data_IF_931770798905
#
_entry.id   IF_931770798905
#
_cell.length_a   1.000
_cell.length_b   1.000
_cell.length_c   1.000
_cell.angle_alpha   90.00
_cell.angle_beta   90.00
_cell.angle_gamma   90.00
#
_symmetry.space_group_name_H-M   'P 1'
#
loop_
_entity.id
_entity.type
_entity.pdbx_description
1 polymer ?
#
# COMPACT_ATOMS: atom_id res chain seq x y z
N UNK A 1 -20.13 0.23 -19.26
CA UNK A 1 -18.58 0.62 -19.40
C UNK A 1 -17.75 -0.11 -20.31
N UNK A 2 -17.55 0.77 -21.51
CA UNK A 2 -16.90 0.32 -22.32
C UNK A 2 -15.41 0.26 -22.07
N UNK A 3 -14.52 -0.64 -22.62
CA UNK A 3 -13.69 -0.50 -22.05
C UNK A 3 -12.39 0.27 -23.13
N UNK A 4 -11.43 0.90 -22.52
CA UNK A 4 -10.74 1.67 -23.32
C UNK A 4 -9.83 0.66 -23.86
N UNK A 5 -9.73 0.72 -25.11
CA UNK A 5 -8.98 0.29 -26.60
C UNK A 5 -9.82 -0.66 -27.09
N UNK A 6 -11.20 -1.08 -26.59
CA UNK A 6 -11.66 -2.21 -27.35
C UNK A 6 -12.24 -1.55 -28.87
N UNK A 7 -12.16 -0.44 -28.81
CA UNK A 7 -12.50 0.14 -30.31
C UNK A 7 -11.20 0.16 -31.14
N UNK A 8 -10.10 0.52 -30.80
CA UNK A 8 -9.48 0.05 -31.51
C UNK A 8 -8.66 -1.74 -31.94
N UNK A 9 -9.24 -2.32 -31.00
CA UNK A 9 -8.90 -3.98 -31.98
C UNK A 9 -10.22 -4.11 -32.79
N UNK A 10 -11.33 -3.66 -32.24
CA UNK A 10 -12.40 -3.77 -33.05
C UNK A 10 -11.89 -2.98 -34.73
N UNK A 11 -11.78 -1.91 -34.78
CA UNK A 11 -10.87 -1.63 -35.92
C UNK A 11 -10.11 -2.54 -37.00
N UNK A 12 -9.34 -2.81 -35.83
CA UNK A 12 -8.11 -3.67 -36.83
C UNK A 12 -8.81 -5.21 -37.28
N UNK A 13 -9.93 -5.40 -36.57
CA UNK A 13 -10.49 -6.64 -37.20
C UNK A 13 -11.58 -6.79 -38.37
N UNK A 14 -12.19 -5.30 -38.84
CA UNK A 14 -12.75 -4.73 -39.53
C UNK A 14 -12.22 -4.72 -40.81
N UNK A 15 -11.34 -4.86 -41.66
CA UNK A 15 -10.55 -4.70 -42.92
C UNK A 15 -10.55 -6.32 -43.02
N UNK A 16 -11.22 -7.46 -43.43
CA UNK A 16 -11.33 -8.50 -44.37
C UNK A 16 -10.83 -8.00 -45.42
N UNK A 17 -9.83 -8.54 -46.39
CA UNK A 17 -9.66 -8.32 -47.80
C UNK A 17 -10.64 -9.23 -48.70
N UNK A 18 -11.77 -8.64 -49.33
CA UNK A 18 -12.59 -9.09 -50.42
C UNK A 18 -11.37 -9.97 -51.65
N UNK A 19 -11.10 -11.53 -51.44
CA UNK A 19 -10.46 -12.01 -52.21
C UNK A 19 -11.65 -12.88 -52.54
N UNK A 20 -11.67 -13.16 -53.71
CA UNK A 20 -12.53 -14.29 -54.27
C UNK A 20 -11.85 -15.95 -54.18
N UNK A 21 -13.12 -16.71 -54.03
CA UNK A 21 -12.98 -17.96 -53.59
C UNK A 21 -12.18 -19.09 -54.17
N UNK A 22 -10.84 -19.06 -53.53
CA UNK A 22 -10.02 -20.23 -54.46
C UNK A 22 -10.57 -21.10 -52.92
N UNK A 23 -10.95 -22.26 -53.44
CA UNK A 23 -10.83 -22.86 -51.93
C UNK A 23 -9.83 -23.56 -51.62
N UNK A 24 -9.21 -22.90 -50.66
CA UNK A 24 -8.35 -23.64 -50.12
C UNK A 24 -8.82 -24.13 -48.51
N UNK A 25 -8.16 -25.09 -48.32
CA UNK A 25 -8.30 -25.78 -47.21
C UNK A 25 -8.44 -24.97 -45.99
N UNK A 26 -9.95 -25.12 -45.45
CA UNK A 26 -10.96 -24.97 -44.65
C UNK A 26 -10.02 -24.25 -43.47
N UNK A 27 -9.22 -23.00 -43.41
CA UNK A 27 -9.04 -22.73 -41.97
C UNK A 27 -9.71 -23.06 -41.35
N UNK A 28 -8.84 -24.16 -40.20
CA UNK A 28 -9.66 -24.35 -38.53
C UNK A 28 -9.49 -23.07 -38.23
N UNK A 29 -10.48 -22.52 -38.03
CA UNK A 29 -11.08 -21.68 -37.15
C UNK A 29 -10.55 -21.86 -35.86
N UNK A 30 -9.02 -21.17 -35.67
CA UNK A 30 -8.72 -21.69 -34.28
C UNK A 30 -9.73 -20.52 -33.66
N UNK A 31 -10.70 -20.89 -32.62
CA UNK A 31 -11.43 -20.04 -31.66
C UNK A 31 -10.83 -19.27 -30.92
N UNK A 32 -10.70 -18.06 -32.17
CA UNK A 32 -10.65 -16.85 -31.01
C UNK A 32 -9.66 -16.75 -30.51
N UNK A 33 -8.37 -15.83 -31.06
CA UNK A 33 -7.69 -14.87 -30.40
C UNK A 33 -8.26 -13.78 -29.37
N UNK A 34 -9.59 -14.19 -28.97
CA UNK A 34 -9.99 -13.17 -28.17
C UNK A 34 -9.26 -13.03 -26.71
N UNK A 35 -8.82 -12.03 -26.26
CA UNK A 35 -8.56 -11.57 -25.02
C UNK A 35 -9.13 -12.12 -23.86
N UNK A 36 -8.37 -12.45 -23.32
CA UNK A 36 -8.69 -13.26 -22.21
C UNK A 36 -9.14 -11.65 -21.08
N UNK A 37 -10.31 -11.42 -20.47
CA UNK A 37 -10.44 -10.68 -19.52
C UNK A 37 -10.19 -11.20 -17.96
N UNK A 38 -9.26 -10.54 -17.33
CA UNK A 38 -9.39 -10.94 -15.75
C UNK A 38 -9.43 -10.12 -14.88
N UNK A 39 -11.09 -9.80 -14.90
CA UNK A 39 -11.62 -8.94 -13.78
C UNK A 39 -11.60 -9.41 -12.50
N UNK A 40 -12.50 -8.22 -11.71
CA UNK A 40 -13.20 -8.12 -10.45
C UNK A 40 -14.23 -8.76 -10.48
N UNK A 41 -14.90 -10.19 -10.03
CA UNK A 41 -16.24 -11.05 -9.56
C UNK A 41 -16.92 -10.29 -8.45
N UNK A 42 -17.90 -10.92 -8.02
CA UNK A 42 -18.73 -10.25 -7.26
C UNK A 42 -18.07 -10.94 -6.00
N UNK A 43 -17.08 -11.57 -5.51
CA UNK A 43 -16.36 -11.93 -4.15
C UNK A 43 -15.41 -10.70 -4.37
N UNK A 44 -14.83 -10.22 -4.92
CA UNK A 44 -14.09 -8.92 -4.89
C UNK A 44 -15.03 -7.93 -4.53
N UNK A 45 -15.98 -7.60 -5.65
CA UNK A 45 -16.93 -6.58 -5.81
C UNK A 45 -17.84 -6.03 -4.00
N UNK A 46 -18.18 -7.80 -3.49
CA UNK A 46 -18.18 -7.29 -2.16
C UNK A 46 -17.42 -7.24 -1.30
N UNK A 47 -16.22 -7.57 -1.14
CA UNK A 47 -14.97 -7.55 -0.05
C UNK A 47 -14.92 -5.78 -0.40
N UNK A 48 -14.29 -5.08 -1.30
CA UNK A 48 -14.36 -4.07 -1.43
C UNK A 48 -15.33 -2.96 -0.95
N UNK A 49 -16.86 -3.14 -0.93
CA UNK A 49 -17.73 -2.43 -0.36
C UNK A 49 -17.73 -2.73 1.42
N UNK A 50 -17.61 -3.81 1.78
CA UNK A 50 -17.00 -4.20 2.63
C UNK A 50 -16.43 -3.30 3.64
N UNK A 51 -14.57 -3.98 3.11
CA UNK A 51 -13.93 -2.55 3.49
C UNK A 51 -14.41 -1.18 3.72
N UNK A 52 -14.86 -0.35 2.86
CA UNK A 52 -15.03 0.75 2.36
C UNK A 52 -16.16 0.64 3.83
N UNK A 53 -17.13 0.26 4.00
CA UNK A 53 -17.85 0.46 4.90
C UNK A 53 -17.14 0.28 6.37
N UNK A 54 -16.54 -0.65 7.06
CA UNK A 54 -15.70 -0.79 7.67
C UNK A 54 -14.85 0.40 8.01
N UNK A 55 -13.77 1.10 7.23
CA UNK A 55 -12.93 1.95 7.36
C UNK A 55 -13.63 3.56 7.23
N UNK A 56 -15.25 3.73 6.81
CA UNK A 56 -15.84 4.68 7.43
C UNK A 56 -16.47 4.63 8.70
N UNK A 57 -16.79 3.64 9.34
CA UNK A 57 -17.23 3.66 10.44
C UNK A 57 -16.18 4.09 11.39
N UNK A 58 -14.78 3.02 11.49
CA UNK A 58 -13.40 3.64 12.17
C UNK A 58 -13.10 4.75 11.52
N UNK A 59 -13.43 5.49 10.71
CA UNK A 59 -13.28 7.03 10.77
C UNK A 59 -13.97 8.12 11.26
N UNK A 60 -15.05 7.44 11.33
CA UNK A 60 -16.16 8.30 12.30
C UNK A 60 -15.72 7.95 13.73
N UNK A 61 -15.75 6.69 14.45
CA UNK A 61 -14.97 6.26 15.34
C UNK A 61 -13.76 6.85 16.05
N UNK A 62 -12.77 7.29 15.02
CA UNK A 62 -11.80 7.95 15.12
C UNK A 62 -11.69 9.39 16.03
N UNK A 63 -12.48 10.06 15.08
CA UNK A 63 -12.67 11.33 15.05
C UNK A 63 -13.21 11.59 16.53
N UNK A 64 -14.29 10.57 16.10
CA UNK A 64 -15.31 10.95 17.54
C UNK A 64 -13.94 10.92 18.89
N UNK A 65 -13.25 9.84 19.05
CA UNK A 65 -12.22 9.87 20.03
C UNK A 65 -11.65 10.76 20.06
N UNK A 66 -11.03 11.30 19.04
CA UNK A 66 -9.44 12.42 18.88
C UNK A 66 -10.81 13.80 19.62
N UNK A 67 -11.97 13.54 19.09
CA UNK A 67 -12.76 15.40 20.11
C UNK A 67 -13.13 15.03 21.49
N UNK A 68 -12.76 13.67 21.72
CA UNK A 68 -12.89 13.80 23.31
C UNK A 68 -11.42 14.06 23.88
N UNK A 69 -10.55 13.70 23.28
CA UNK A 69 -8.91 13.93 23.77
C UNK A 69 -8.79 15.17 23.81
N UNK A 70 -7.46 15.53 24.78
CA UNK A 70 -6.93 16.90 25.27
C UNK A 70 -5.98 16.86 23.97
N UNK A 71 -6.18 18.14 23.36
CA UNK A 71 -5.28 18.83 22.72
C UNK A 71 -3.83 18.18 21.78
N UNK A 72 -3.01 18.65 23.45
CA UNK A 72 -1.40 17.69 23.44
C UNK A 72 -1.85 16.20 22.84
N UNK A 73 -2.49 15.52 23.11
CA UNK A 73 -2.51 13.85 22.92
C UNK A 73 -3.47 13.57 21.88
N UNK A 74 -3.73 14.54 21.16
CA UNK A 74 -4.64 14.28 20.04
C UNK A 74 -4.41 13.83 18.47
N UNK A 75 -2.93 14.32 18.39
CA UNK A 75 -2.18 14.13 17.36
C UNK A 75 -2.13 12.60 16.58
N UNK A 76 -2.33 12.27 17.31
CA UNK A 76 -2.35 10.07 17.12
C UNK A 76 -3.55 9.91 16.87
N UNK A 77 -4.71 10.27 17.45
CA UNK A 77 -5.87 10.04 16.98
C UNK A 77 -6.57 10.63 15.54
N UNK A 78 -5.80 12.07 15.28
CA UNK A 78 -6.24 12.82 14.25
C UNK A 78 -5.46 12.01 12.94
N UNK A 79 -4.27 11.38 13.20
CA UNK A 79 -3.25 10.80 12.29
C UNK A 79 -4.17 9.61 11.77
N UNK A 80 -4.35 8.60 13.32
CA UNK A 80 -5.53 7.45 12.71
C UNK A 80 -6.26 7.71 12.47
N UNK A 81 -7.53 8.61 12.24
CA UNK A 81 -8.69 9.21 11.59
C UNK A 81 -8.60 9.72 10.65
N UNK A 82 -7.32 9.94 10.10
CA UNK A 82 -6.93 10.58 8.69
C UNK A 82 -6.58 8.87 7.93
N UNK A 83 -5.65 7.90 8.28
CA UNK A 83 -5.68 6.91 7.33
C UNK A 83 -6.61 6.42 6.58
N UNK A 84 -7.85 6.00 7.71
CA UNK A 84 -9.03 5.64 7.63
C UNK A 84 -9.94 6.50 6.94
N UNK A 85 -9.45 7.59 6.91
CA UNK A 85 -10.39 8.47 5.58
C UNK A 85 -9.86 8.38 4.51
N UNK A 86 -8.70 8.48 4.38
CA UNK A 86 -8.37 7.66 3.06
C UNK A 86 -8.38 6.82 2.22
N UNK A 87 -8.42 5.65 3.39
CA UNK A 87 -8.36 4.45 3.18
C UNK A 87 -10.21 3.85 2.52
N UNK A 88 -11.12 4.62 3.44
CA UNK A 88 -12.28 4.71 3.01
C UNK A 88 -12.86 5.18 1.52
N UNK A 89 -11.86 6.04 1.46
CA UNK A 89 -12.20 7.21 -0.33
C UNK A 89 -11.96 6.29 -1.04
N UNK A 90 -10.62 5.64 -0.98
CA UNK A 90 -10.20 4.58 -1.83
C UNK A 90 -10.89 3.33 -1.90
N UNK A 91 -11.17 2.81 -1.10
CA UNK A 91 -11.97 1.71 -1.17
C UNK A 91 -13.02 1.99 -1.92
N UNK A 92 -13.85 3.27 -1.05
CA UNK A 92 -15.26 3.52 -2.17
C UNK A 92 -14.55 3.83 -3.59
N UNK A 93 -14.08 4.80 -4.29
CA UNK A 93 -13.95 4.52 -5.67
C UNK A 93 -13.18 3.69 -5.84
N UNK A 94 -12.80 2.23 -5.84
CA UNK A 94 -12.25 0.78 -6.17
C UNK A 94 -13.77 0.25 -6.26
N UNK A 95 -14.70 0.28 -5.56
CA UNK A 95 -15.71 0.13 -4.90
C UNK A 95 -16.69 0.63 -6.21
N UNK A 96 -16.96 1.27 -6.70
CA UNK A 96 -17.83 2.48 -7.83
C UNK A 96 -17.29 2.15 -9.33
N UNK A 97 -15.93 0.96 -9.20
CA UNK A 97 -15.07 0.86 -10.02
C UNK A 97 -14.53 1.87 -11.09
N UNK A 98 -14.24 3.01 -10.24
CA UNK A 98 -13.33 4.26 -10.39
C UNK A 98 -11.49 3.68 -9.90
N UNK A 99 -10.82 4.52 -10.41
CA UNK A 99 -9.30 4.03 -10.44
C UNK A 99 -8.79 2.43 -11.08
N UNK A 100 -9.65 2.57 -11.82
CA UNK A 100 -8.93 0.77 -12.45
C UNK A 100 -8.65 1.86 -13.77
N UNK A 101 -7.33 0.55 -14.15
CA UNK A 101 -6.81 0.20 -15.59
C UNK A 101 -6.86 -0.59 -15.79
N UNK A 102 -6.18 -1.40 -17.11
CA UNK A 102 -6.30 -2.58 -17.54
C UNK A 102 -4.99 -2.96 -17.94
N UNK A 103 -4.14 -4.04 -17.91
CA UNK A 103 -2.81 -4.29 -17.96
C UNK A 103 -2.46 -5.44 -19.29
N UNK A 104 -2.23 -4.94 -20.17
CA UNK A 104 -2.21 -6.30 -21.52
C UNK A 104 -0.78 -6.60 -21.28
N UNK A 105 -0.95 -8.06 -21.59
CA UNK A 105 0.16 -9.09 -21.55
C UNK A 105 -0.39 -10.33 -22.06
N UNK A 106 0.85 -10.60 -22.77
CA UNK A 106 0.91 -11.80 -24.14
C UNK A 106 1.74 -12.98 -23.31
N UNK A 107 0.96 -14.02 -23.80
CA UNK A 107 1.65 -15.41 -23.10
C UNK A 107 1.77 -16.12 -23.95
N UNK A 108 2.99 -16.36 -24.51
CA UNK A 108 3.36 -17.32 -25.39
C UNK A 108 3.67 -18.85 -25.00
N UNK A 109 2.60 -19.55 -25.69
CA UNK A 109 2.62 -21.17 -25.41
C UNK A 109 3.76 -22.07 -26.40
N UNK A 110 4.95 -22.29 -26.53
CA UNK A 110 5.61 -22.52 -27.48
C UNK A 110 5.61 -24.33 -27.59
N UNK A 111 4.91 -24.82 -28.59
CA UNK A 111 4.47 -25.88 -29.21
C UNK A 111 5.87 -26.75 -29.81
N UNK A 112 6.54 -27.74 -29.79
CA UNK A 112 7.03 -28.32 -30.61
C UNK A 112 6.71 -29.18 -31.52
N UNK A 113 5.57 -29.07 -32.32
CA UNK A 113 4.83 -29.56 -33.66
C UNK A 113 3.91 -28.72 -33.90
N UNK A 114 3.38 -27.99 -33.12
CA UNK A 114 2.35 -26.93 -34.08
C UNK A 114 2.85 -25.38 -33.78
N UNK A 115 2.56 -24.37 -34.95
CA UNK A 115 2.60 -22.87 -34.39
C UNK A 115 2.91 -22.80 -33.08
N UNK A 116 3.29 -21.89 -32.28
CA UNK A 116 3.56 -21.06 -31.05
C UNK A 116 1.99 -20.42 -31.06
N UNK A 117 0.93 -20.55 -30.06
CA UNK A 117 0.11 -20.12 -30.00
C UNK A 117 0.42 -18.55 -29.15
N UNK A 118 -0.37 -17.55 -29.14
CA UNK A 118 -0.03 -16.33 -28.59
C UNK A 118 -1.81 -16.27 -27.59
N UNK A 119 -2.09 -15.89 -26.77
CA UNK A 119 -2.72 -15.40 -25.57
C UNK A 119 -3.03 -14.43 -25.05
N UNK A 120 -3.87 -13.53 -25.81
CA UNK A 120 -3.89 -12.13 -25.00
C UNK A 120 -4.35 -12.19 -23.54
N UNK A 121 -4.35 -11.08 -22.41
CA UNK A 121 -4.68 -10.93 -21.23
C UNK A 121 -4.71 -9.67 -20.55
N UNK A 122 -5.80 -9.21 -20.58
CA UNK A 122 -6.32 -7.72 -20.06
C UNK A 122 -6.32 -8.11 -18.47
N UNK A 123 -5.77 -7.44 -17.61
CA UNK A 123 -5.62 -8.27 -16.17
C UNK A 123 -6.28 -6.47 -15.43
N UNK A 124 -7.21 -6.89 -14.95
CA UNK A 124 -7.71 -5.41 -13.92
C UNK A 124 -7.14 -4.85 -12.78
N UNK A 125 -6.37 -3.73 -13.15
CA UNK A 125 -5.53 -3.23 -12.00
C UNK A 125 -5.94 -2.17 -11.24
N UNK A 126 -5.93 -2.34 -10.24
CA UNK A 126 -6.62 -1.00 -9.08
C UNK A 126 -5.54 0.15 -8.62
N UNK A 127 -5.11 0.70 -9.21
CA UNK A 127 -3.71 1.88 -9.12
C UNK A 127 -4.09 2.92 -8.15
N UNK A 128 -5.33 3.32 -7.95
CA UNK A 128 -5.78 4.11 -6.76
C UNK A 128 -5.16 3.34 -5.05
N UNK A 129 -5.10 2.00 -4.86
CA UNK A 129 -4.80 0.86 -3.96
C UNK A 129 -3.39 1.27 -3.47
N UNK A 130 -2.39 1.75 -4.25
CA UNK A 130 -1.19 2.11 -4.55
C UNK A 130 -1.16 3.92 -4.00
N UNK A 131 -2.02 4.77 -4.31
CA UNK A 131 -2.43 6.31 -3.90
C UNK A 131 -2.98 5.99 -2.50
N UNK A 132 -3.79 5.08 -2.19
CA UNK A 132 -4.34 4.86 -0.66
C UNK A 132 -2.49 4.66 0.09
N UNK A 133 -1.66 3.36 -0.30
CA UNK A 133 -0.59 3.52 0.45
C UNK A 133 0.84 4.64 0.59
N UNK A 134 0.34 5.53 -0.63
CA UNK A 134 1.64 6.34 -0.50
C UNK A 134 1.12 7.25 0.69
N UNK A 135 0.05 7.49 0.56
CA UNK A 135 -1.30 8.78 1.72
C UNK A 135 -0.50 7.76 3.38
N UNK A 136 -1.21 6.76 3.23
CA UNK A 136 -1.49 6.27 4.22
C UNK A 136 -0.42 5.58 4.90
N UNK A 137 0.74 4.95 4.21
CA UNK A 137 1.79 4.21 5.20
C UNK A 137 2.67 5.27 5.86
N UNK A 138 2.79 6.52 5.05
CA UNK A 138 3.92 7.41 6.15
C UNK A 138 3.07 7.92 7.07
N UNK A 139 1.24 8.26 6.87
CA UNK A 139 0.85 8.23 8.39
C UNK A 139 1.03 7.23 9.64
N UNK A 140 1.28 6.26 8.64
CA UNK A 140 1.04 5.13 10.21
C UNK A 140 2.84 5.03 10.51
N UNK A 141 3.92 5.26 9.55
CA UNK A 141 5.26 5.64 10.42
C UNK A 141 4.99 6.57 10.92
N UNK A 142 4.52 7.93 10.64
CA UNK A 142 4.88 9.10 11.58
C UNK A 142 4.14 8.63 13.37
N UNK A 143 2.79 7.59 13.50
CA UNK A 143 2.21 7.30 14.50
C UNK A 143 3.60 6.04 15.16
N UNK A 144 4.05 5.34 14.52
CA UNK A 144 5.10 4.44 14.86
C UNK A 144 6.03 5.58 15.33
N UNK A 145 6.65 6.56 14.76
CA UNK A 145 7.73 7.24 15.27
C UNK A 145 7.66 8.28 16.44
N UNK A 146 6.19 8.25 16.63
CA UNK A 146 5.73 9.41 17.82
C UNK A 146 5.54 8.88 18.69
N UNK A 147 5.52 7.10 18.86
CA UNK A 147 5.12 6.12 20.11
C UNK A 147 6.20 5.92 20.52
N UNK A 148 7.35 5.67 19.44
CA UNK A 148 8.30 5.11 19.94
C UNK A 148 9.68 6.15 20.28
N UNK A 149 9.70 7.24 20.08
CA UNK A 149 10.46 8.71 20.11
C UNK A 149 11.45 8.63 19.42
N UNK A 150 11.49 7.88 17.98
CA UNK A 150 12.17 7.74 16.46
C UNK A 150 12.39 9.04 16.52
N UNK A 151 14.41 9.22 15.52
CA UNK A 151 14.08 10.54 15.40
C UNK A 151 13.63 10.79 14.17
N UNK A 152 14.06 12.00 13.97
CA UNK A 152 12.85 12.71 12.99
C UNK A 152 13.56 12.32 11.38
N UNK A 153 15.13 12.25 11.59
CA UNK A 153 16.01 11.98 10.70
C UNK A 153 15.51 10.57 10.14
N UNK A 154 15.76 9.32 11.03
CA UNK A 154 15.26 7.70 10.83
C UNK A 154 13.96 7.93 9.87
N UNK A 155 13.15 8.14 10.58
CA UNK A 155 11.39 9.33 10.18
C UNK A 155 11.20 9.24 8.78
N UNK A 156 12.42 10.56 8.14
CA UNK A 156 12.57 10.95 6.69
C UNK A 156 12.75 9.65 5.84
N UNK A 157 14.08 9.21 6.27
CA UNK A 157 14.91 8.12 5.70
C UNK A 157 13.62 6.98 5.33
N UNK A 158 13.11 6.60 6.69
CA UNK A 158 11.70 5.63 6.47
C UNK A 158 10.38 5.86 5.56
N UNK A 159 9.70 7.01 5.54
CA UNK A 159 9.14 7.29 4.67
C UNK A 159 9.66 8.02 3.30
N UNK A 160 11.05 8.25 3.22
CA UNK A 160 11.20 8.30 1.55
C UNK A 160 11.60 6.95 0.62
N UNK A 161 11.88 5.45 1.50
CA UNK A 161 12.18 4.45 0.91
C UNK A 161 10.58 4.04 1.19
N UNK A 162 9.60 4.34 1.73
CA UNK A 162 7.92 3.52 1.75
C UNK A 162 7.64 4.43 0.37
N UNK A 163 7.32 5.94 0.20
CA UNK A 163 7.56 6.36 -1.25
C UNK A 163 7.95 5.76 -2.55
N UNK A 164 9.00 5.27 -2.31
CA UNK A 164 9.85 4.64 -3.35
C UNK A 164 9.61 3.26 -3.59
N UNK A 165 9.02 2.77 -2.08
CA UNK A 165 8.30 0.88 -2.49
C UNK A 165 7.23 0.95 -2.88
N UNK A 166 6.17 1.92 -3.22
CA UNK A 166 5.01 2.00 -3.26
C UNK A 166 5.10 2.37 -5.13
N UNK A 167 6.01 3.76 -5.39
CA UNK A 167 6.07 3.80 -6.54
C UNK A 167 7.07 2.85 -7.86
N UNK A 168 8.25 2.27 -7.10
CA UNK A 168 8.55 1.29 -7.68
C UNK A 168 7.59 -0.37 -7.85
N UNK A 169 6.64 -0.63 -6.93
CA UNK A 169 5.74 -1.74 -7.25
C UNK A 169 4.46 -1.46 -7.94
N UNK A 170 3.71 -0.04 -8.16
CA UNK A 170 3.38 0.30 -9.16
C UNK A 170 4.13 0.46 -10.13
N UNK A 171 5.02 0.72 -10.47
CA UNK A 171 6.38 0.63 -11.89
C UNK A 171 6.30 -0.53 -12.08
N UNK A 172 6.90 -1.54 -11.10
CA UNK A 172 6.63 -3.41 -11.60
C UNK A 172 5.50 -3.50 -12.07
N UNK A 173 3.99 -3.22 -11.56
CA UNK A 173 3.28 -3.39 -12.31
C UNK A 173 3.07 -3.57 -13.44
N UNK A 174 3.12 -2.27 -14.10
CA UNK A 174 2.73 -1.88 -15.33
C UNK A 174 3.91 -2.49 -16.44
N UNK A 175 5.07 -2.65 -15.45
CA UNK A 175 6.32 -2.84 -16.74
C UNK A 175 5.98 -4.34 -17.52
N UNK A 176 6.23 -4.92 -18.76
CA UNK A 176 6.10 -5.75 -19.04
C UNK A 176 7.69 -6.60 -18.94
N UNK A 177 7.64 -7.74 -19.55
CA UNK A 177 8.16 -8.83 -19.86
C UNK A 177 9.52 -8.88 -18.13
N UNK A 178 10.49 -9.42 -18.28
CA UNK A 178 11.36 -9.41 -17.28
C UNK A 178 12.26 -8.16 -16.08
N UNK A 179 12.08 -7.39 -17.00
CA UNK A 179 12.48 -5.59 -16.18
C UNK A 179 11.52 -5.57 -15.13
N UNK A 180 10.28 -6.00 -14.74
CA UNK A 180 9.66 -5.62 -13.20
C UNK A 180 9.99 -6.54 -12.30
N UNK A 181 10.90 -7.43 -12.61
CA UNK A 181 11.95 -7.64 -11.57
C UNK A 181 13.19 -6.99 -11.13
N UNK A 182 13.17 -6.14 -11.86
CA UNK A 182 14.40 -5.06 -11.47
C UNK A 182 13.48 -4.28 -10.18
N UNK A 183 12.18 -3.55 -11.19
CA UNK A 183 12.01 -3.08 -10.22
C UNK A 183 11.25 -3.74 -8.48
N UNK A 184 11.01 -4.57 -8.93
CA UNK A 184 10.57 -5.41 -7.34
C UNK A 184 11.83 -5.73 -6.44
N UNK A 185 13.06 -5.93 -6.75
CA UNK A 185 14.02 -5.42 -6.40
C UNK A 185 14.75 -4.47 -5.39
N UNK A 186 14.35 -3.13 -6.03
CA UNK A 186 13.61 -1.55 -5.72
C UNK A 186 12.91 -1.98 -4.28
N UNK A 187 11.88 -2.67 -4.24
CA UNK A 187 10.83 -3.00 -3.12
C UNK A 187 11.51 -3.26 -2.16
N UNK A 188 12.40 -4.44 -2.86
CA UNK A 188 12.40 -5.37 -1.59
C UNK A 188 13.35 -4.39 -0.58
N UNK A 189 14.74 -3.88 -1.80
CA UNK A 189 15.74 -2.67 -0.60
C UNK A 189 15.02 -1.90 -0.03
N UNK A 190 13.71 -1.04 -0.57
CA UNK A 190 13.14 0.04 0.09
C UNK A 190 12.21 -0.57 1.69
N UNK A 191 11.50 -1.98 1.45
CA UNK A 191 10.97 -2.63 2.50
C UNK A 191 12.34 -2.95 3.44
N UNK A 192 13.12 -3.26 3.07
CA UNK A 192 14.27 -3.68 4.36
C UNK A 192 14.69 -2.78 5.24
N UNK A 193 14.91 -1.48 4.34
CA UNK A 193 15.15 -0.13 4.70
C UNK A 193 14.14 0.33 5.53
N UNK A 194 12.78 0.28 5.64
CA UNK A 194 11.86 0.48 6.33
C UNK A 194 12.51 0.08 7.42
N UNK A 195 12.63 -1.96 7.43
CA UNK A 195 12.36 -2.47 8.42
C UNK A 195 13.97 -2.08 9.17
N UNK A 196 14.91 -1.37 8.51
CA UNK A 196 16.21 -1.04 9.79
C UNK A 196 15.54 0.00 10.56
N UNK A 197 15.21 1.03 9.63
CA UNK A 197 14.85 2.49 10.24
C UNK A 197 13.41 2.14 11.62
N UNK A 198 12.44 1.37 11.70
CA UNK A 198 11.47 1.15 12.28
C UNK A 198 11.74 0.13 13.46
N UNK A 199 12.38 -1.28 12.86
CA UNK A 199 12.98 -2.15 13.59
C UNK A 199 13.72 -1.94 14.58
N UNK A 200 15.25 -1.69 13.64
CA UNK A 200 16.27 -1.56 14.46
C UNK A 200 16.74 -0.25 15.10
N UNK A 201 16.38 0.91 14.14
CA UNK A 201 16.69 2.53 15.35
C UNK A 201 15.44 2.28 16.20
N UNK A 202 14.69 2.06 15.67
CA UNK A 202 13.04 2.05 16.47
C UNK A 202 13.57 1.40 18.04
N UNK A 203 13.20 0.29 18.13
CA UNK A 203 13.75 -0.45 18.85
C UNK A 203 15.33 -0.23 19.63
N UNK A 204 16.03 0.90 19.58
CA UNK A 204 17.28 1.73 19.91
C UNK A 204 16.69 2.73 20.92
N UNK A 205 16.01 3.20 20.42
CA UNK A 205 15.13 4.74 20.64
C UNK A 205 14.33 4.52 22.03
N UNK A 206 13.75 3.47 21.88
CA UNK A 206 12.87 3.08 22.98
C UNK A 206 13.33 2.31 24.53
N UNK A 207 14.92 1.50 24.40
CA UNK A 207 15.35 1.43 24.99
C UNK A 207 15.76 2.10 26.31
N UNK A 208 15.78 3.67 26.06
CA UNK A 208 16.02 4.53 27.33
C UNK A 208 14.72 4.60 28.09
N UNK A 209 13.59 3.89 28.07
CA UNK A 209 11.91 4.16 28.27
C UNK A 209 11.84 3.26 29.48
N UNK A 210 10.81 4.07 29.83
CA UNK A 210 10.03 2.92 30.79
C UNK A 210 9.47 1.51 30.30
N UNK A 211 9.35 0.34 30.82
CA UNK A 211 9.22 -0.93 30.56
C UNK A 211 8.16 -0.88 29.30
N UNK A 212 6.99 -0.46 30.07
CA UNK A 212 5.71 -0.54 29.39
C UNK A 212 5.18 0.22 28.09
N UNK A 213 6.43 1.14 27.52
CA UNK A 213 5.90 2.29 26.44
C UNK A 213 7.21 1.23 25.80
N UNK A 214 7.94 0.88 26.28
CA UNK A 214 8.80 0.03 25.20
C UNK A 214 7.80 -1.24 25.03
N UNK A 215 7.12 -2.19 25.52
CA UNK A 215 6.54 -3.23 25.29
C UNK A 215 5.61 -3.01 24.51
N UNK A 216 4.59 -1.84 24.52
CA UNK A 216 3.77 -1.03 23.18
C UNK A 216 4.21 -1.09 22.40
N UNK A 217 5.37 -0.18 21.88
CA UNK A 217 5.96 0.06 20.83
C UNK A 217 6.76 -1.36 20.06
N UNK A 218 7.27 -2.05 20.42
CA UNK A 218 8.21 -3.29 19.95
C UNK A 218 7.31 -4.10 19.40
N UNK A 219 5.83 -4.21 20.34
CA UNK A 219 4.49 -5.19 20.06
C UNK A 219 3.59 -4.65 18.29
N UNK A 220 3.42 -3.22 19.17
CA UNK A 220 3.11 -2.57 17.90
C UNK A 220 3.78 -2.46 16.60
N UNK A 221 5.44 -1.47 16.68
CA UNK A 221 6.09 -1.62 15.66
C UNK A 221 6.17 -2.88 15.10
N UNK A 222 6.75 -4.57 15.60
CA UNK A 222 6.83 -5.63 15.43
C UNK A 222 5.93 -5.74 14.23
N UNK A 223 4.55 -5.56 14.79
CA UNK A 223 3.19 -6.58 14.53
C UNK A 223 2.78 -5.68 12.62
N UNK A 224 3.43 -4.27 13.10
CA UNK A 224 3.38 -3.60 12.05
C UNK A 224 4.04 -4.14 10.68
N UNK A 225 5.62 -4.48 11.01
CA UNK A 225 6.62 -4.94 9.81
C UNK A 225 5.89 -6.17 9.48
N UNK A 226 5.86 -7.51 10.26
CA UNK A 226 4.99 -8.44 9.84
C UNK A 226 4.22 -8.69 8.81
N UNK A 227 3.11 -7.81 9.07
CA UNK A 227 2.12 -6.98 8.14
C UNK A 227 2.69 -6.80 7.03
N UNK A 228 3.39 -5.65 6.95
CA UNK A 228 4.30 -4.81 5.59
C UNK A 228 4.89 -6.15 5.10
N UNK A 229 5.45 -7.05 5.64
CA UNK A 229 5.96 -8.06 4.98
C UNK A 229 5.29 -8.53 3.62
N UNK A 230 4.24 -8.74 4.14
CA UNK A 230 2.98 -9.09 3.03
C UNK A 230 2.89 -8.29 1.57
N UNK A 231 2.92 -7.43 1.77
CA UNK A 231 2.90 -6.45 0.67
C UNK A 231 4.02 -6.78 -0.35
N UNK A 232 5.35 -7.13 -0.45
CA UNK A 232 6.14 -7.76 -1.34
C UNK A 232 5.63 -9.09 -1.82
N UNK A 233 5.65 -10.20 -0.77
CA UNK A 233 4.71 -11.08 -1.16
C UNK A 233 3.49 -11.22 -2.31
N UNK A 234 2.32 -10.67 -1.64
CA UNK A 234 1.37 -10.30 -2.69
C UNK A 234 1.32 -9.11 -4.03
N UNK A 235 2.41 -8.81 -4.13
CA UNK A 235 3.00 -7.99 -5.25
C UNK A 235 3.57 -9.05 -6.21
N UNK A 236 4.03 -10.05 -5.66
CA UNK A 236 4.83 -10.82 -6.34
C UNK A 236 4.41 -12.04 -6.76
N UNK A 237 3.18 -12.32 -5.94
CA UNK A 237 2.26 -13.71 -6.53
C UNK A 237 1.02 -13.18 -7.29
N UNK A 238 0.52 -11.79 -7.66
CA UNK A 238 -0.31 -11.28 -8.04
C UNK A 238 0.00 -10.74 -9.22
N UNK A 239 -0.43 -9.43 -9.04
CA UNK A 239 0.21 -8.46 -10.25
C UNK A 239 1.57 -8.64 -11.21
N UNK A 240 2.09 -9.16 -10.76
CA UNK A 240 3.93 -9.85 -11.65
C UNK A 240 3.88 -11.05 -11.83
N UNK A 241 3.60 -11.88 -11.35
CA UNK A 241 3.54 -13.30 -11.31
C UNK A 241 1.79 -13.86 -12.11
N UNK A 242 1.06 -13.44 -12.12
CA UNK A 242 -0.58 -13.46 -12.28
C UNK A 242 -1.08 -15.24 -11.84
N UNK A 243 -0.44 -15.55 -10.70
CA UNK A 243 -0.39 -16.62 -10.32
C UNK A 243 -2.08 -17.32 -9.71
N UNK A 244 -2.55 -15.88 -9.22
CA UNK A 244 -3.57 -15.74 -8.21
C UNK A 244 -4.91 -14.95 -8.63
N UNK A 245 -5.91 -14.71 -8.91
CA UNK A 245 -6.95 -14.14 -9.36
C UNK A 245 -6.75 -13.24 -8.77
N UNK A 246 -7.89 -12.20 -9.58
CA UNK A 246 -8.22 -10.55 -9.31
C UNK A 246 -8.78 -10.30 -8.26
N UNK A 247 -9.92 -11.44 -8.03
CA UNK A 247 -10.51 -11.42 -6.58
C UNK A 247 -9.56 -11.68 -5.42
N UNK A 248 -9.24 -12.68 -5.44
CA UNK A 248 -7.75 -13.43 -4.64
C UNK A 248 -6.91 -12.31 -4.23
N UNK A 249 -6.40 -11.90 -4.86
CA UNK A 249 -5.59 -10.36 -5.24
C UNK A 249 -6.55 -9.55 -3.97
N UNK A 250 -7.86 -9.19 -4.31
CA UNK A 250 -8.54 -8.18 -3.90
C UNK A 250 -8.62 -8.66 -2.16
N UNK A 251 -9.09 -9.78 -1.67
CA UNK A 251 -9.54 -10.49 -0.53
C UNK A 251 -7.99 -10.46 -0.14
N UNK A 252 -6.60 -10.47 -0.33
CA UNK A 252 -5.44 -10.45 0.12
C UNK A 252 -5.29 -9.21 0.54
N UNK A 253 -5.42 -8.36 -0.12
CA UNK A 253 -5.21 -6.47 0.23
C UNK A 253 -6.15 -6.10 1.05
N UNK A 254 -7.56 -6.16 0.85
CA UNK A 254 -8.64 -5.89 1.90
C UNK A 254 -8.01 -6.71 3.24
N UNK A 255 -7.44 -7.67 3.82
CA UNK A 255 -7.10 -8.02 5.15
C UNK A 255 -6.14 -7.33 5.31
N UNK A 256 -4.76 -6.63 4.57
CA UNK A 256 -3.75 -6.46 4.91
C UNK A 256 -3.86 -4.85 5.11
N UNK A 257 -5.05 -4.78 4.45
CA UNK A 257 -5.45 -3.06 4.79
C UNK A 257 -6.59 -2.92 6.16
N UNK A 258 -6.77 -3.92 6.27
CA UNK A 258 -7.90 -3.77 7.48
C UNK A 258 -7.36 -3.68 8.87
N UNK A 259 -5.78 -4.94 8.87
CA UNK A 259 -4.78 -4.60 9.60
C UNK A 259 -4.27 -3.43 9.96
N UNK A 260 -3.75 -3.00 9.13
CA UNK A 260 -2.13 -1.92 9.07
C UNK A 260 -3.37 -0.82 9.30
N UNK A 261 -4.36 -0.32 8.47
CA UNK A 261 -5.19 0.96 8.30
C UNK A 261 -5.99 0.77 9.40
N UNK A 262 -6.34 -0.31 9.56
CA UNK A 262 -8.04 -0.11 10.35
C UNK A 262 -7.64 -0.41 12.09
N UNK A 263 -7.55 -2.00 12.07
CA UNK A 263 -7.58 -2.86 13.40
C UNK A 263 -6.00 -2.31 14.07
N UNK A 264 -4.81 -2.08 13.67
CA UNK A 264 -3.92 -1.32 14.32
C UNK A 264 -3.90 0.28 14.74
N UNK A 265 -5.40 0.95 14.48
CA UNK A 265 -5.23 2.11 14.95
C UNK A 265 -6.01 1.64 16.31
N UNK A 266 -7.22 1.11 16.36
CA UNK A 266 -7.41 0.92 17.33
C UNK A 266 -6.96 0.37 18.46
N UNK A 267 -5.43 -0.56 17.92
CA UNK A 267 -4.98 -1.24 18.73
C UNK A 267 -3.87 -0.13 19.74
N UNK A 268 -3.45 0.99 18.79
CA UNK A 268 -2.21 1.99 18.96
C UNK A 268 -2.66 3.10 20.12
N UNK A 269 -4.61 3.26 19.83
CA UNK A 269 -4.89 4.38 20.47
C UNK A 269 -5.42 3.65 21.74
N UNK A 270 -5.92 2.70 21.79
CA UNK A 270 -6.18 2.27 23.17
C UNK A 270 -5.37 1.59 24.22
N UNK A 271 -4.23 1.82 23.23
CA UNK A 271 -2.41 1.12 24.33
C UNK A 271 -1.97 2.14 24.61
N UNK A 272 -2.27 3.72 23.82
CA UNK A 272 -1.70 4.51 24.47
C UNK A 272 -2.28 5.49 25.39
N UNK A 273 -4.19 5.18 25.28
CA UNK A 273 -4.80 5.85 26.42
C UNK A 273 -5.11 5.26 27.44
N UNK A 274 -4.51 3.91 27.46
CA UNK A 274 -4.25 3.11 29.03
C UNK A 274 -3.04 3.03 29.61
N UNK A 275 -2.01 4.25 29.10
CA UNK A 275 -1.05 4.15 29.61
C UNK A 275 -0.42 5.75 30.38
N UNK A 276 -0.94 5.55 31.69
CA UNK A 276 -0.65 6.78 32.52
C UNK A 276 0.40 7.94 32.22
N UNK A 277 1.23 7.88 31.39
CA UNK A 277 2.78 8.53 30.89
C UNK A 277 2.48 9.20 29.52
N UNK A 278 1.05 9.58 28.72
CA UNK A 278 0.78 9.51 27.96
C UNK A 278 1.77 10.40 26.71
N UNK A 279 2.82 11.04 27.26
CA UNK A 279 3.77 12.62 26.70
C UNK A 279 4.14 11.64 24.83
N UNK A 280 3.52 12.22 24.45
CA UNK A 280 4.41 11.96 22.79
C UNK A 280 5.66 12.98 22.81
N UNK A 281 6.98 12.38 22.29
CA UNK A 281 7.83 13.25 22.38
C UNK A 281 7.91 13.83 21.05
N UNK A 282 7.53 15.03 21.15
CA UNK A 282 7.68 15.96 20.18
C UNK A 282 8.62 17.01 20.14
N UNK A 283 9.36 16.75 21.70
CA UNK A 283 10.51 18.03 21.94
C UNK A 283 11.57 17.18 21.03
N UNK A 284 12.27 17.74 20.89
CA UNK A 284 13.65 17.08 20.19
C UNK A 284 13.70 16.81 18.90
N UNK A 285 12.16 16.19 18.68
CA UNK A 285 12.15 15.31 17.20
C UNK A 285 13.24 14.98 16.52
N UNK A 286 13.36 16.15 15.59
CA UNK A 286 14.10 16.79 14.62
C UNK A 286 15.98 17.12 14.39
N UNK A 287 15.84 16.92 16.26
CA UNK A 287 17.49 17.55 16.39
C UNK A 287 17.55 16.76 18.00
N UNK A 288 17.02 15.52 18.35
CA UNK A 288 18.10 14.74 18.79
C UNK A 288 19.91 14.67 18.89
N UNK A 289 20.51 15.35 19.97
CA UNK A 289 21.96 15.74 19.72
C UNK A 289 21.99 16.82 19.21
N UNK A 290 21.46 18.05 18.70
CA UNK A 290 22.06 18.99 18.76
C UNK A 290 21.21 19.93 20.06
N UNK A 291 20.02 19.71 20.41
CA UNK A 291 19.41 20.27 21.15
C UNK A 291 20.00 20.29 22.58
N UNK A 292 20.88 19.67 23.14
CA UNK A 292 22.31 20.09 24.30
C UNK A 292 22.91 21.52 24.18
N UNK A 293 23.18 22.26 22.64
CA UNK A 293 24.34 22.95 22.62
C UNK A 293 23.12 24.50 22.11
N UNK A 294 22.18 24.03 21.73
CA UNK A 294 21.27 25.47 21.56
C UNK A 294 20.25 25.90 22.48
N UNK A 295 20.23 25.77 23.86
CA UNK A 295 19.98 26.21 25.10
C UNK A 295 20.75 27.73 24.88
N UNK A 296 20.17 28.49 24.67
CA UNK A 296 20.41 29.92 24.96
C UNK A 296 20.61 30.49 26.60
N UNK A 297 21.63 29.93 26.77
CA UNK A 297 21.48 30.95 28.37
C UNK A 297 21.11 32.19 28.37
N UNK A 298 20.43 32.52 28.81
CA UNK A 298 19.66 33.98 29.03
C UNK A 298 20.19 33.75 30.08
N UNK A 299 21.91 34.79 30.12
CA UNK A 299 22.67 35.60 31.44
C UNK A 299 21.53 35.61 32.67
N UNK A 300 21.84 35.08 33.90
CA UNK A 300 21.26 35.73 34.99
C UNK A 300 21.81 36.62 34.85
N UNK A 301 21.60 38.36 34.99
CA UNK A 301 22.31 39.34 35.00
C UNK A 301 22.81 39.47 36.46
N UNK A 302 23.65 39.01 37.15
CA UNK A 302 24.10 39.50 38.74
C UNK A 302 23.48 40.44 39.00
N UNK A 303 22.73 40.90 39.79
CA UNK A 303 22.38 41.56 40.40
C UNK A 303 23.24 42.64 41.35
N UNK A 304 24.11 43.81 40.94
CA UNK A 304 24.56 44.41 42.14
C UNK A 304 23.98 45.14 42.96
#
# INVERSE_FOLDING_TARGET
MIVPGMEEILKHTATLPTSTPTVGPIPTVTPGDWPVVQHIHDTGKRTLWVVAVLMAISSIAFYSLAARVRVQTRLLHTLTALITTVSFLSYLAMATGEGVTYKHSVVHHPHKHVPDTHQEYLREIFWVRYLNWIITTPLILINIALLGGLNGANLLVAIAADLIMFAAGLTATFTHDERRWVWYTIVIISFLTIGFQVGINGARSVRRDADQHRTLFTSFAGANLLVFLLYPIILAASPLSQRISVDAETVAWAIHDILTQGLFGYWLLLGHDSSETGQLYVDGFWSQGISHEGAIRVGETDGA
#
